data_IF_253153622782
#
_entry.id   IF_253153622782
#
_cell.length_a   1.000
_cell.length_b   1.000
_cell.length_c   1.000
_cell.angle_alpha   90.00
_cell.angle_beta   90.00
_cell.angle_gamma   90.00
#
_symmetry.space_group_name_H-M   'P 1'
#
loop_
_entity.id
_entity.type
_entity.pdbx_description
1 polymer ?
#
# COMPACT_ATOMS: atom_id res chain seq x y z
N UNK A 1 9.62 -9.04 12.41
CA UNK A 1 10.15 -10.23 11.55
C UNK A 1 10.26 -9.34 10.24
N UNK A 2 11.24 -9.25 9.68
CA UNK A 2 11.69 -8.61 8.49
C UNK A 2 11.02 -9.61 7.38
N UNK A 3 10.33 -9.50 6.19
CA UNK A 3 10.05 -10.34 5.17
C UNK A 3 10.62 -9.05 3.97
N UNK A 4 11.77 -9.77 3.28
CA UNK A 4 12.14 -9.68 1.73
C UNK A 4 11.75 -10.49 0.25
N UNK A 5 11.06 -9.50 -0.15
CA UNK A 5 10.87 -10.11 -1.81
C UNK A 5 12.06 -9.66 -2.90
N UNK A 6 12.28 -10.12 -3.16
CA UNK A 6 13.32 -10.41 -4.38
C UNK A 6 12.88 -9.68 -5.66
N UNK A 7 12.82 -8.56 -6.11
CA UNK A 7 12.23 -8.21 -7.11
C UNK A 7 12.48 -8.88 -8.86
N UNK A 8 14.03 -9.63 -8.92
CA UNK A 8 14.05 -9.98 -9.54
C UNK A 8 13.46 -11.56 -10.17
N UNK A 9 13.25 -12.20 -9.06
CA UNK A 9 12.33 -13.45 -9.13
C UNK A 9 11.01 -13.38 -9.60
N UNK A 10 10.66 -14.00 -10.40
CA UNK A 10 9.34 -14.35 -11.33
C UNK A 10 8.53 -14.62 -10.36
N UNK A 11 8.34 -15.31 -9.19
CA UNK A 11 7.77 -15.42 -8.22
C UNK A 11 7.30 -14.46 -7.07
N UNK A 12 8.23 -13.10 -6.93
CA UNK A 12 7.84 -12.17 -5.93
C UNK A 12 6.55 -11.84 -5.68
N UNK A 13 5.92 -11.45 -6.32
CA UNK A 13 4.43 -10.55 -6.67
C UNK A 13 3.57 -12.02 -5.58
N UNK A 14 3.61 -13.19 -6.35
CA UNK A 14 2.97 -14.29 -5.80
C UNK A 14 3.20 -14.37 -4.62
N UNK A 15 4.33 -14.42 -3.80
CA UNK A 15 4.95 -14.39 -2.42
C UNK A 15 4.56 -13.40 -1.67
N UNK A 16 4.37 -12.27 -2.13
CA UNK A 16 4.50 -10.89 -1.13
C UNK A 16 2.79 -11.13 -0.76
N UNK A 17 1.96 -11.27 -2.23
CA UNK A 17 0.69 -11.67 -2.39
C UNK A 17 -0.34 -12.56 -0.80
N UNK A 18 0.81 -13.27 -1.17
CA UNK A 18 0.26 -14.55 -0.02
C UNK A 18 0.93 -14.25 1.54
N UNK A 19 2.07 -13.93 1.64
CA UNK A 19 2.22 -12.95 3.12
C UNK A 19 1.66 -12.52 3.19
N UNK A 20 0.96 -11.15 2.70
CA UNK A 20 0.01 -10.32 2.87
C UNK A 20 -0.87 -10.62 3.45
N UNK A 21 -1.79 -11.59 2.58
CA UNK A 21 -2.87 -12.24 2.96
C UNK A 21 -2.80 -12.78 4.56
N UNK A 22 -1.63 -13.50 4.70
CA UNK A 22 -1.70 -14.13 5.74
C UNK A 22 -1.84 -13.18 7.04
N UNK A 23 -0.85 -12.35 6.71
CA UNK A 23 -1.07 -11.28 7.75
C UNK A 23 -2.36 -10.24 8.39
N UNK A 24 -2.58 -10.53 7.22
CA UNK A 24 -4.34 -9.87 7.29
C UNK A 24 -5.14 -10.91 7.88
N UNK A 25 -5.47 -11.59 7.20
CA UNK A 25 -5.97 -12.50 8.49
C UNK A 25 -5.69 -13.11 9.38
N UNK A 26 -4.66 -12.89 9.85
CA UNK A 26 -3.96 -13.16 11.54
C UNK A 26 -4.35 -11.95 12.43
N UNK A 27 -4.08 -10.78 11.93
CA UNK A 27 -4.01 -9.70 12.60
C UNK A 27 -5.21 -8.86 12.30
N UNK A 28 -6.41 -9.04 11.54
CA UNK A 28 -7.28 -8.05 11.29
C UNK A 28 -8.49 -8.85 12.46
N UNK A 29 -9.34 -7.87 13.44
CA UNK A 29 -10.43 -8.15 14.19
C UNK A 29 -11.78 -8.00 13.54
N UNK A 30 -12.69 -9.00 13.53
CA UNK A 30 -13.95 -8.92 12.89
C UNK A 30 -14.10 -7.48 12.34
N UNK A 31 -15.12 -6.64 11.37
CA UNK A 31 -15.29 -5.75 10.54
C UNK A 31 -14.26 -4.36 10.99
N UNK A 32 -13.10 -5.08 11.05
CA UNK A 32 -11.98 -3.88 10.95
C UNK A 32 -11.28 -3.48 9.61
N UNK A 33 -11.84 -2.56 9.17
CA UNK A 33 -11.37 -1.64 7.60
C UNK A 33 -10.41 -1.97 7.41
N UNK A 34 -9.64 -2.29 6.15
CA UNK A 34 -8.14 -2.54 5.78
C UNK A 34 -8.54 -1.03 4.90
N UNK A 35 -7.09 0.09 5.12
CA UNK A 35 -6.39 0.95 4.14
C UNK A 35 -4.87 0.40 4.01
N UNK A 36 -5.08 0.77 2.69
CA UNK A 36 -3.53 0.71 2.01
C UNK A 36 -2.97 2.18 1.72
N UNK A 37 -2.18 2.97 2.37
CA UNK A 37 -1.75 3.82 2.24
C UNK A 37 -0.38 3.65 1.60
N UNK A 38 -0.41 4.67 0.65
CA UNK A 38 0.46 4.75 -0.47
C UNK A 38 1.51 6.19 -0.32
N UNK A 39 2.56 6.37 0.70
CA UNK A 39 3.42 7.09 1.10
C UNK A 39 4.30 7.83 -0.04
N UNK A 40 4.10 8.75 -0.30
CA UNK A 40 5.46 9.47 -1.13
C UNK A 40 4.81 10.88 -2.10
N UNK A 41 6.11 11.73 -2.78
CA UNK A 41 6.16 12.62 -3.20
C UNK A 41 6.39 12.68 -4.31
N UNK A 42 6.00 13.78 -4.83
CA UNK A 42 6.95 14.58 -6.24
C UNK A 42 8.27 14.88 -6.38
N UNK A 43 8.61 15.20 -4.77
CA UNK A 43 9.72 15.83 -4.64
C UNK A 43 11.21 15.04 -4.73
N UNK A 44 11.09 13.43 -4.52
CA UNK A 44 11.92 12.97 -3.84
C UNK A 44 11.89 11.45 -5.19
N UNK A 45 12.70 11.63 -5.57
CA UNK A 45 12.82 10.80 -6.82
C UNK A 45 12.37 9.11 -6.55
N UNK A 46 12.77 8.93 -5.20
CA UNK A 46 12.86 7.40 -4.66
C UNK A 46 10.93 7.13 -4.03
N UNK A 47 10.22 8.18 -4.02
CA UNK A 47 9.65 8.04 -2.82
C UNK A 47 8.18 8.25 -3.84
N UNK A 48 8.21 8.51 -4.99
CA UNK A 48 7.21 8.55 -5.91
C UNK A 48 6.56 7.61 -6.20
N UNK A 49 6.75 6.04 -5.82
CA UNK A 49 6.70 5.08 -5.89
C UNK A 49 5.54 5.00 -5.80
N UNK A 50 5.32 5.35 -4.08
CA UNK A 50 3.78 5.50 -3.06
C UNK A 50 2.95 5.68 -3.99
N UNK A 51 2.67 6.46 -4.41
CA UNK A 51 2.05 7.41 -5.08
C UNK A 51 1.27 6.76 -6.31
N UNK A 52 1.99 6.32 -7.27
CA UNK A 52 1.83 5.52 -8.82
C UNK A 52 1.63 4.15 -8.20
N UNK A 53 1.93 3.55 -6.94
CA UNK A 53 1.22 1.88 -7.01
C UNK A 53 -0.59 2.48 -6.73
N UNK A 54 -0.61 3.51 -5.76
CA UNK A 54 -2.05 3.92 -5.15
C UNK A 54 -2.73 4.23 -6.56
N UNK A 55 -2.07 5.31 -7.39
CA UNK A 55 -2.94 5.07 -8.50
C UNK A 55 -3.28 3.82 -9.75
N UNK A 56 -2.23 3.36 -9.53
CA UNK A 56 -2.92 1.98 -9.90
C UNK A 56 -3.71 0.99 -9.43
N UNK A 57 -3.56 1.09 -7.95
CA UNK A 57 -4.91 0.15 -7.29
C UNK A 57 -5.92 0.60 -7.58
N UNK A 58 -6.28 2.00 -7.41
CA UNK A 58 -7.89 2.63 -7.44
C UNK A 58 -8.43 2.16 -8.61
N UNK A 59 -7.36 2.01 -9.84
CA UNK A 59 -7.82 1.44 -11.15
C UNK A 59 -8.66 0.20 -11.02
N UNK A 60 -7.70 -0.51 -10.20
CA UNK A 60 -8.28 -2.18 -9.97
C UNK A 60 -9.56 -2.42 -9.57
N UNK A 61 -10.64 -3.16 -9.58
CA UNK A 61 -11.25 -3.62 -8.91
C UNK A 61 -11.88 -3.74 -7.32
N UNK A 62 -12.36 -2.95 -6.43
CA UNK A 62 -11.73 -2.38 -5.56
C UNK A 62 -12.45 -4.05 -4.23
N UNK A 63 -11.53 -4.21 -3.59
CA UNK A 63 -11.64 -5.65 -3.04
C UNK A 63 -11.91 -5.20 -1.19
N UNK A 64 -12.74 -4.79 -0.59
CA UNK A 64 -12.24 -4.83 0.44
C UNK A 64 -11.78 -3.88 1.09
N UNK A 65 -10.69 -2.76 0.68
CA UNK A 65 -9.55 -2.28 1.28
C UNK A 65 -10.25 -0.70 0.64
N UNK A 66 -9.44 -0.27 1.38
CA UNK A 66 -9.26 1.34 1.07
C UNK A 66 -7.81 2.13 0.58
N UNK A 67 -7.96 3.20 -0.45
CA UNK A 67 -6.54 3.12 -0.93
C UNK A 67 -6.55 5.04 -0.81
N UNK A 68 -5.73 5.55 -0.04
CA UNK A 68 -5.17 6.79 0.05
C UNK A 68 -3.13 6.98 -0.22
N UNK A 69 -3.30 7.83 -0.67
CA UNK A 69 -2.04 8.41 -1.65
C UNK A 69 -2.37 8.09 -3.05
N UNK A 70 -1.90 8.95 -4.05
CA UNK A 70 -1.81 8.81 -5.52
C UNK A 70 -1.43 9.93 -6.16
N UNK A 71 -1.30 9.72 -7.44
CA UNK A 71 -0.35 10.82 -8.14
C UNK A 71 -0.98 12.11 -8.14
N UNK A 72 -2.69 12.28 -7.77
CA UNK A 72 -3.34 13.80 -7.65
C UNK A 72 -3.29 13.93 -6.15
N UNK A 73 -3.42 13.12 -5.28
CA UNK A 73 -3.22 12.99 -4.22
C UNK A 73 -2.53 12.54 -2.94
N UNK A 74 -1.38 13.18 -2.71
CA UNK A 74 -0.22 12.06 -2.39
C UNK A 74 -0.13 12.26 -0.68
N UNK A 75 0.38 11.50 -0.78
CA UNK A 75 0.28 11.58 1.17
C UNK A 75 1.60 11.14 1.57
N UNK A 76 2.50 12.02 2.50
CA UNK A 76 3.94 11.93 2.81
C UNK A 76 3.65 12.62 4.28
N UNK A 77 4.87 12.40 4.73
CA UNK A 77 5.17 13.15 6.22
C UNK A 77 5.02 14.65 7.12
N UNK A 78 4.59 15.69 5.85
CA UNK A 78 3.97 16.49 6.30
C UNK A 78 2.35 16.69 6.30
N UNK A 79 1.31 15.71 5.55
CA UNK A 79 0.34 15.93 5.73
C UNK A 79 -0.19 14.38 5.91
N UNK A 80 0.48 13.73 6.78
CA UNK A 80 0.04 12.25 7.44
C UNK A 80 -0.93 12.29 8.11
N UNK A 81 -1.03 13.29 9.46
CA UNK A 81 -2.23 13.81 10.34
C UNK A 81 -3.64 13.88 9.33
N UNK A 82 -3.60 14.05 8.04
CA UNK A 82 -5.27 14.13 7.59
C UNK A 82 -5.69 12.93 7.54
N UNK A 83 -5.07 11.78 7.36
CA UNK A 83 -5.32 10.25 7.19
C UNK A 83 -5.48 9.61 7.98
N UNK A 84 -4.55 9.47 9.16
CA UNK A 84 -4.29 8.59 10.28
C UNK A 84 -4.99 9.01 12.13
N UNK A 85 -5.59 9.70 11.69
CA UNK A 85 -5.92 10.92 12.93
C UNK A 85 -7.79 10.39 13.15
#
# INVERSE_FOLDING_TARGET
MNYYFDSSSEKAALLLSIRLKSIINTKKKPNQEIIILCIGSDRSTGDSLGPLIGYKLKKAPQCGFYIYGDLMHPVHAGNLQLYID
#
